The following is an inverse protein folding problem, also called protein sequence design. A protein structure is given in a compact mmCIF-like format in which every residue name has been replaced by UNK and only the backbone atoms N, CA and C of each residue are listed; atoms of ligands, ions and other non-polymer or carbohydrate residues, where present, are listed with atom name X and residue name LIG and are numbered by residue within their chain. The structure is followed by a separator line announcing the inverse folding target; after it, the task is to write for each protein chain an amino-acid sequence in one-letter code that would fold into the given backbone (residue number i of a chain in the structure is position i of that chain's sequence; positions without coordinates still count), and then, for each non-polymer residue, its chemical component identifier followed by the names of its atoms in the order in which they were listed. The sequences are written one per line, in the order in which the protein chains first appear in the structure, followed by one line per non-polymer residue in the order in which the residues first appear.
data_IF_881909691995
#
_entry.id   IF_881909691995
#
_cell.length_a   1.000
_cell.length_b   1.000
_cell.length_c   1.000
_cell.angle_alpha   90.00
_cell.angle_beta   90.00
_cell.angle_gamma   90.00
#
_symmetry.space_group_name_H-M   'P 1'
#
loop_
_entity.id
_entity.type
_entity.pdbx_description
1 polymer ?
#
# COMPACT_ATOMS: atom_id res chain seq x y z
N UNK A 1 -6.88 1.05 -5.47
CA UNK A 1 -6.87 -0.46 -5.85
C UNK A 1 -5.19 -0.69 -6.14
N UNK A 2 -4.54 -1.57 -5.63
CA UNK A 2 -3.29 -2.15 -6.05
C UNK A 2 -3.23 -2.82 -7.74
N UNK A 3 -2.67 -2.41 -8.54
CA UNK A 3 -2.08 -2.44 -9.89
C UNK A 3 -1.24 -3.72 -9.80
N UNK A 4 -1.66 -4.87 -10.11
CA UNK A 4 -0.66 -5.78 -9.80
C UNK A 4 0.08 -6.04 -11.29
N UNK A 5 1.59 -6.27 -10.75
CA UNK A 5 2.54 -7.32 -11.63
C UNK A 5 3.32 -7.96 -10.92
N UNK A 6 3.48 -9.20 -11.45
CA UNK A 6 4.19 -10.20 -10.21
C UNK A 6 5.81 -10.01 -10.34
N UNK A 7 6.42 -9.23 -11.31
CA UNK A 7 7.77 -9.35 -11.22
C UNK A 7 8.39 -8.06 -11.33
N UNK A 8 8.64 -7.38 -10.78
CA UNK A 8 9.54 -6.05 -10.66
C UNK A 8 10.94 -6.10 -10.13
N UNK A 9 12.16 -6.47 -10.28
CA UNK A 9 13.26 -6.51 -9.47
C UNK A 9 14.11 -7.83 -10.04
N UNK A 10 15.17 -7.65 -9.27
CA UNK A 10 16.38 -9.03 -9.16
C UNK A 10 15.91 -9.99 -7.72
N UNK A 11 15.61 -10.76 -8.40
CA UNK A 11 15.57 -12.06 -7.39
C UNK A 11 15.32 -12.22 -5.92
N UNK A 12 14.42 -13.21 -5.10
CA UNK A 12 14.91 -14.24 -4.72
C UNK A 12 14.68 -15.40 -5.73
N UNK A 13 13.80 -15.24 -6.54
CA UNK A 13 12.89 -16.50 -7.18
C UNK A 13 14.05 -17.24 -7.68
N UNK A 14 15.11 -18.18 -8.07
CA UNK A 14 16.03 -18.58 -8.86
C UNK A 14 14.96 -19.15 -10.05
N UNK A 15 15.43 -18.94 -11.07
CA UNK A 15 15.05 -19.15 -12.30
C UNK A 15 14.17 -18.29 -13.00
N UNK A 16 13.73 -17.45 -12.25
CA UNK A 16 12.11 -16.53 -12.42
C UNK A 16 12.82 -14.89 -13.62
N UNK A 17 12.14 -14.83 -15.01
CA UNK A 17 12.40 -13.57 -15.88
C UNK A 17 11.70 -12.61 -15.07
N UNK A 18 12.53 -11.70 -15.09
CA UNK A 18 11.52 -10.29 -14.35
C UNK A 18 11.53 -9.12 -15.61
N UNK A 19 10.24 -8.55 -15.23
CA UNK A 19 9.74 -7.65 -16.61
C UNK A 19 10.70 -6.79 -16.88
N UNK A 20 11.55 -6.10 -16.27
CA UNK A 20 12.86 -5.03 -16.59
C UNK A 20 14.10 -6.01 -17.27
N UNK A 21 13.96 -7.48 -16.87
CA UNK A 21 14.88 -8.23 -17.22
C UNK A 21 14.58 -8.79 -18.88
N UNK A 22 13.72 -7.93 -18.94
CA UNK A 22 12.65 -8.85 -20.71
C UNK A 22 12.94 -7.92 -21.60
N UNK A 23 12.64 -8.17 -22.67
CA UNK A 23 12.14 -6.49 -23.84
C UNK A 23 10.06 -6.84 -23.72
N UNK A 24 10.36 -6.03 -22.84
CA UNK A 24 9.04 -5.19 -22.27
C UNK A 24 8.39 -4.13 -23.64
N UNK A 25 7.24 -4.21 -23.62
CA UNK A 25 6.92 -2.50 -24.37
C UNK A 25 6.36 -2.39 -23.43
N UNK A 26 6.32 -0.38 -23.83
CA UNK A 26 5.41 -0.04 -22.79
C UNK A 26 3.67 0.58 -23.23
N UNK A 27 3.49 -0.04 -24.32
CA UNK A 27 2.21 -0.22 -24.81
C UNK A 27 1.71 -1.50 -23.99
N UNK A 28 2.54 -3.08 -24.48
CA UNK A 28 1.93 -3.95 -23.34
C UNK A 28 1.78 -3.72 -22.30
N UNK A 29 2.24 -2.52 -21.40
CA UNK A 29 2.07 -2.54 -19.86
C UNK A 29 1.01 -2.30 -19.76
N UNK A 30 0.68 -0.61 -20.58
CA UNK A 30 -0.27 0.35 -20.53
C UNK A 30 -1.66 -0.70 -20.90
N UNK A 31 -1.93 -1.65 -21.88
CA UNK A 31 -2.65 -2.34 -22.13
C UNK A 31 -3.61 -3.31 -20.96
N UNK A 32 -2.65 -3.64 -20.55
CA UNK A 32 -2.73 -4.41 -19.13
C UNK A 32 -3.27 -3.70 -18.02
N UNK A 33 -2.95 -2.72 -17.81
CA UNK A 33 -3.07 -1.47 -17.00
C UNK A 33 -4.37 -1.16 -16.92
N UNK A 34 -4.74 -0.68 -18.77
CA UNK A 34 -6.05 -0.18 -18.57
C UNK A 34 -7.25 -1.16 -18.38
N UNK A 35 -6.58 -2.45 -18.60
CA UNK A 35 -8.13 -3.85 -18.48
C UNK A 35 -8.30 -3.63 -16.83
N UNK A 36 -6.73 -3.70 -16.37
CA UNK A 36 -7.04 -3.53 -14.55
C UNK A 36 -8.04 -2.43 -13.85
N UNK A 37 -7.58 -1.15 -14.49
CA UNK A 37 -8.72 -0.01 -14.06
C UNK A 37 -9.36 0.08 -14.21
N UNK A 38 -10.28 -0.25 -15.63
CA UNK A 38 -11.62 -0.92 -16.16
C UNK A 38 -12.45 -1.81 -15.10
N UNK A 39 -11.69 -3.08 -15.23
CA UNK A 39 -12.33 -4.08 -14.12
C UNK A 39 -12.47 -3.60 -13.01
N UNK A 40 -11.01 -2.78 -12.38
CA UNK A 40 -11.60 -2.41 -11.42
C UNK A 40 -12.99 -1.25 -11.06
N UNK A 41 -12.79 -0.48 -11.89
CA UNK A 41 -14.20 0.41 -11.99
C UNK A 41 -15.18 0.05 -12.27
N UNK A 42 -15.37 -0.98 -12.89
CA UNK A 42 -16.73 -1.79 -12.90
C UNK A 42 -17.14 -2.46 -11.77
N UNK A 43 -16.13 -2.73 -10.85
CA UNK A 43 -16.47 -3.99 -9.59
C UNK A 43 -16.30 -3.02 -8.50
N UNK A 44 -15.91 -2.20 -8.51
CA UNK A 44 -15.11 -1.31 -7.16
C UNK A 44 -16.18 0.42 -7.32
N UNK A 45 -17.52 -0.05 -6.34
CA UNK A 45 -18.35 1.29 -7.30
C UNK A 45 -17.68 2.41 -6.08
N UNK A 46 -16.90 2.92 -5.05
CA UNK A 46 -16.51 3.67 -4.72
C UNK A 46 -14.70 3.97 -5.15
N UNK A 47 -14.11 3.61 -6.14
CA UNK A 47 -12.68 3.96 -6.51
C UNK A 47 -12.36 4.87 -6.93
N UNK A 48 -11.90 5.37 -5.91
CA UNK A 48 -11.23 6.88 -5.75
C UNK A 48 -9.67 7.43 -6.30
N UNK A 49 -8.41 5.79 -6.34
CA UNK A 49 -7.36 6.35 -6.66
C UNK A 49 -7.06 4.46 -6.86
N UNK A 50 -5.61 4.81 -7.73
CA UNK A 50 -4.73 3.32 -7.60
C UNK A 50 -3.63 3.30 -7.29
N UNK A 51 -2.56 2.58 -6.61
CA UNK A 51 -1.16 2.38 -6.10
C UNK A 51 -0.62 1.65 -6.64
N UNK A 52 0.80 1.12 -6.80
CA UNK A 52 1.60 -0.01 -7.64
C UNK A 52 2.21 -0.98 -6.80
N UNK A 53 1.79 -2.35 -7.13
CA UNK A 53 2.41 -3.68 -6.18
C UNK A 53 4.01 -3.38 -5.90
N UNK A 54 4.61 -3.54 -5.16
CA UNK A 54 6.15 -3.58 -4.73
C UNK A 54 6.66 -2.67 -5.83
N UNK A 55 5.70 -1.42 -5.69
CA UNK A 55 6.58 -0.28 -6.03
C UNK A 55 6.74 -0.13 -7.88
N UNK A 56 5.60 -1.03 -8.53
CA UNK A 56 6.09 -1.49 -9.68
C UNK A 56 5.90 -0.14 -10.83
N UNK A 57 5.05 1.14 -10.23
CA UNK A 57 4.19 2.30 -11.03
C UNK A 57 5.29 2.91 -10.85
N UNK A 58 7.02 2.68 -10.29
CA UNK A 58 7.88 3.63 -10.06
C UNK A 58 9.25 2.70 -10.81
N UNK A 59 9.14 1.76 -12.02
CA UNK A 59 10.14 0.95 -12.27
C UNK A 59 10.92 1.66 -13.12
N UNK A 60 10.54 2.40 -14.02
CA UNK A 60 11.27 3.24 -15.01
C UNK A 60 10.21 4.67 -15.11
N UNK A 61 11.55 5.31 -15.96
CA UNK A 61 10.31 6.66 -15.81
C UNK A 61 9.99 6.88 -17.05
N UNK A 62 9.22 5.98 -18.31
CA UNK A 62 8.50 5.81 -19.01
C UNK A 62 6.98 5.19 -18.44
N UNK A 63 7.48 4.29 -17.56
CA UNK A 63 6.59 4.00 -16.96
C UNK A 63 5.59 4.70 -15.76
N UNK A 64 6.25 5.42 -14.93
CA UNK A 64 5.42 6.64 -13.94
C UNK A 64 5.19 7.31 -15.01
N UNK A 65 5.91 8.41 -15.43
CA UNK A 65 4.51 8.90 -16.42
C UNK A 65 3.62 8.47 -17.40
N UNK A 66 3.53 7.35 -17.87
CA UNK A 66 2.04 6.39 -17.97
C UNK A 66 1.37 6.43 -16.98
N UNK A 67 1.59 6.02 -16.01
CA UNK A 67 1.01 5.69 -14.61
C UNK A 67 0.56 6.90 -14.41
N UNK A 68 1.02 8.07 -14.28
CA UNK A 68 0.61 9.60 -14.00
C UNK A 68 -0.62 10.29 -15.35
N UNK A 69 0.15 9.80 -16.57
CA UNK A 69 -1.55 9.97 -17.39
C UNK A 69 -2.56 9.23 -17.42
N UNK A 70 -2.67 7.92 -17.01
CA UNK A 70 -3.58 7.12 -16.83
C UNK A 70 -4.34 7.26 -15.88
N UNK A 71 -3.78 7.93 -14.31
CA UNK A 71 -4.07 8.27 -13.00
C UNK A 71 -5.15 9.85 -13.83
N UNK A 72 -4.93 10.64 -14.64
CA UNK A 72 -5.87 11.66 -14.85
C UNK A 72 -6.47 11.72 -15.84
N UNK A 73 -6.28 10.43 -16.73
CA UNK A 73 -7.36 9.96 -17.83
C UNK A 73 -8.66 9.24 -16.73
N UNK A 74 -8.30 8.58 -16.36
CA UNK A 74 -9.83 8.18 -15.70
C UNK A 74 -10.27 8.77 -14.19
N UNK A 75 -9.73 9.69 -13.87
CA UNK A 75 -10.31 10.21 -12.64
C UNK A 75 -9.56 10.20 -11.32
N UNK A 76 -8.48 9.00 -11.22
CA UNK A 76 -7.65 8.32 -10.02
C UNK A 76 -6.60 8.63 -9.90
N UNK A 77 -6.43 10.28 -10.60
CA UNK A 77 -4.74 10.59 -10.27
C UNK A 77 -4.84 10.92 -8.36
N UNK A 78 -3.79 10.39 -7.98
CA UNK A 78 -3.62 11.18 -6.45
C UNK A 78 -2.46 11.61 -6.31
N UNK A 79 -1.47 13.16 -6.20
CA UNK A 79 -0.91 13.39 -6.04
C UNK A 79 0.00 13.57 -4.33
N UNK A 80 0.48 12.67 -3.48
CA UNK A 80 0.71 12.97 -1.77
C UNK A 80 2.01 13.52 -2.20
N UNK A 81 2.75 13.86 -3.06
CA UNK A 81 3.68 15.12 -2.70
C UNK A 81 3.10 16.26 -2.69
N UNK A 82 2.05 16.70 -3.60
CA UNK A 82 1.49 17.86 -3.92
C UNK A 82 0.58 18.02 -2.43
N UNK A 83 0.16 17.30 -1.99
CA UNK A 83 -0.50 17.15 -1.22
C UNK A 83 -0.14 17.52 0.36
N UNK A 84 1.45 17.65 0.45
CA UNK A 84 2.66 17.07 1.86
C UNK A 84 2.20 16.26 2.94
N UNK A 85 2.01 14.63 2.14
CA UNK A 85 0.84 13.51 2.58
C UNK A 85 3.03 13.27 3.63
N UNK A 86 2.83 12.97 4.57
CA UNK A 86 4.26 12.59 5.02
C UNK A 86 4.36 10.51 5.53
N UNK A 87 5.31 10.36 4.90
CA UNK A 87 4.85 9.02 5.34
C UNK A 87 5.14 7.99 6.97
N UNK A 88 4.34 7.94 7.53
CA UNK A 88 4.15 7.53 9.33
C UNK A 88 5.19 6.16 9.09
N UNK A 89 6.15 6.23 10.08
CA UNK A 89 7.08 5.24 10.56
C UNK A 89 6.43 3.41 10.72
N UNK A 90 6.40 2.48 10.31
CA UNK A 90 6.66 1.15 10.30
C UNK A 90 7.22 0.71 11.68
N UNK A 91 6.45 -0.63 11.85
CA UNK A 91 7.12 -0.71 12.68
C UNK A 91 7.68 -2.64 12.32
N UNK A 92 8.33 -3.08 13.12
CA UNK A 92 9.30 -4.48 12.51
C UNK A 92 8.54 -5.82 12.31
N UNK A 93 8.40 -6.19 11.36
CA UNK A 93 7.74 -7.31 10.92
C UNK A 93 7.83 -8.98 12.18
N UNK A 94 7.18 -9.66 12.37
CA UNK A 94 7.24 -11.02 12.97
C UNK A 94 8.45 -12.08 12.92
N UNK A 95 8.52 -11.72 11.40
CA UNK A 95 10.00 -12.54 11.18
C UNK A 95 11.34 -11.62 11.97
N UNK A 96 11.05 -10.39 12.65
CA UNK A 96 12.04 -10.15 13.44
C UNK A 96 12.04 -10.44 15.04
N UNK A 97 11.01 -11.49 15.27
CA UNK A 97 10.49 -11.74 16.61
C UNK A 97 9.49 -10.48 17.21
N UNK A 98 8.86 -9.67 16.43
CA UNK A 98 7.78 -8.50 17.14
C UNK A 98 6.51 -9.40 16.77
N UNK A 99 6.00 -9.98 18.44
CA UNK A 99 4.76 -10.00 18.14
C UNK A 99 3.97 -9.18 18.22
N UNK A 100 2.45 -9.21 18.44
CA UNK A 100 1.36 -8.22 18.36
C UNK A 100 1.51 -7.23 19.35
N UNK A 101 1.95 -7.88 20.86
CA UNK A 101 2.51 -6.83 22.07
C UNK A 101 3.56 -5.74 21.34
N UNK A 102 4.31 -5.84 21.21
CA UNK A 102 5.34 -5.06 20.33
C UNK A 102 5.13 -4.54 18.99
N UNK A 103 4.26 -4.90 18.21
CA UNK A 103 3.75 -3.90 16.88
C UNK A 103 2.75 -2.82 17.77
N UNK A 104 1.83 -3.46 18.29
CA UNK A 104 0.52 -2.30 19.49
C UNK A 104 1.28 -1.20 20.11
N UNK A 105 2.84 -1.62 21.04
CA UNK A 105 3.48 -0.44 21.78
C UNK A 105 4.59 0.31 20.78
N UNK A 106 4.91 -0.28 19.68
CA UNK A 106 5.18 1.06 18.91
C UNK A 106 4.70 1.34 17.94
N UNK A 107 3.48 0.98 17.58
CA UNK A 107 2.33 1.59 16.67
C UNK A 107 2.13 2.94 17.42
N UNK A 108 2.11 2.76 18.85
CA UNK A 108 1.27 3.79 20.12
C UNK A 108 1.95 4.42 19.83
N UNK A 109 3.22 4.27 20.07
CA UNK A 109 4.74 5.25 20.34
C UNK A 109 4.77 6.48 18.91
N UNK A 110 4.89 5.27 17.53
CA UNK A 110 4.59 6.50 16.32
C UNK A 110 3.40 7.35 16.53
N UNK A 111 1.89 6.33 16.64
CA UNK A 111 0.93 7.44 16.61
C UNK A 111 0.92 9.00 17.32
N UNK A 112 1.65 8.55 18.87
CA UNK A 112 2.00 9.70 19.94
C UNK A 112 3.43 10.73 19.49
N UNK A 113 4.07 10.00 18.54
CA UNK A 113 4.94 11.29 17.31
C UNK A 113 4.59 11.85 16.39
N UNK A 114 3.44 11.64 16.01
CA UNK A 114 2.82 12.36 14.89
C UNK A 114 2.68 14.13 15.08
N UNK A 115 3.38 14.73 14.42
CA UNK A 115 2.83 16.58 14.14
C UNK A 115 1.70 16.97 13.77
N UNK A 116 0.89 17.95 14.01
CA UNK A 116 0.15 18.41 12.84
C UNK A 116 0.13 18.32 11.30
N UNK A 117 -0.34 17.65 10.64
CA UNK A 117 -0.18 17.16 9.46
C UNK A 117 -0.87 16.36 8.43
N UNK A 118 -0.92 15.70 7.34
CA UNK A 118 -1.39 15.00 6.37
C UNK A 118 -0.23 13.47 7.05
N UNK A 119 -0.53 12.69 7.42
CA UNK A 119 0.03 10.58 7.54
C UNK A 119 -0.14 9.93 6.44
N UNK A 120 0.86 9.21 6.40
CA UNK A 120 -0.21 7.77 5.55
C UNK A 120 0.31 7.07 6.14
N UNK A 121 0.05 5.89 6.68
CA UNK A 121 0.14 4.63 7.51
C UNK A 121 -0.23 3.31 6.07
N UNK A 122 1.22 2.80 5.60
CA UNK A 122 0.61 1.73 4.62
C UNK A 122 0.98 0.53 5.29
N UNK A 123 -0.03 -0.87 5.19
CA UNK A 123 -0.33 -1.94 5.99
C UNK A 123 -0.84 -3.09 5.50
N UNK A 124 -0.39 -4.13 5.83
CA UNK A 124 -1.04 -5.40 5.03
C UNK A 124 -1.78 -6.04 5.97
N UNK A 125 -3.75 -5.71 6.75
CA UNK A 125 -4.58 -6.94 6.80
C UNK A 125 -4.50 -8.14 6.31
N UNK A 126 -4.66 -9.00 6.90
CA UNK A 126 -5.19 -10.23 6.86
C UNK A 126 -5.67 -11.39 7.57
N UNK A 127 -6.68 -12.02 7.85
CA UNK A 127 -6.34 -13.40 8.87
C UNK A 127 -5.56 -14.37 8.20
N UNK A 128 -5.01 -14.97 9.57
CA UNK A 128 -4.16 -16.01 9.53
C UNK A 128 -5.01 -17.11 8.90
N UNK A 129 -5.35 -17.71 7.96
CA UNK A 129 -6.02 -18.51 7.44
C UNK A 129 -5.20 -18.94 6.28
N UNK A 130 -5.60 -20.82 6.34
CA UNK A 130 -5.12 -21.71 4.90
C UNK A 130 -4.60 -20.83 3.94
N UNK A 131 -5.36 -19.70 3.09
CA UNK A 131 -5.14 -19.23 2.12
C UNK A 131 -4.20 -18.37 2.12
N UNK A 132 -4.32 -17.33 3.21
CA UNK A 132 -3.09 -16.59 3.28
C UNK A 132 -1.60 -17.13 3.87
N UNK A 133 -1.61 -18.30 3.94
CA UNK A 133 -0.80 -19.48 4.68
C UNK A 133 0.16 -19.59 3.62
N UNK A 134 -0.62 -19.97 2.18
CA UNK A 134 0.39 -20.15 0.89
C UNK A 134 0.92 -19.15 0.62
N UNK A 135 0.55 -18.02 0.84
CA UNK A 135 1.54 -16.87 0.34
C UNK A 135 2.53 -16.81 1.14
N UNK A 136 3.52 -17.40 0.49
CA UNK A 136 5.17 -17.47 0.47
C UNK A 136 5.95 -16.10 -0.05
N UNK A 137 5.74 -15.44 0.83
CA UNK A 137 6.47 -14.14 0.59
C UNK A 137 8.42 -14.40 0.42
N UNK A 138 8.73 -13.31 -0.56
CA UNK A 138 10.08 -13.00 -0.22
C UNK A 138 10.94 -12.44 0.74
N UNK A 139 9.73 -12.15 1.94
CA UNK A 139 10.87 -11.07 3.00
C UNK A 139 10.57 -11.83 4.37
N UNK A 140 9.35 -12.51 4.64
CA UNK A 140 9.11 -13.23 6.00
C UNK A 140 8.60 -14.65 5.84
N UNK A 141 9.24 -15.30 6.61
CA UNK A 141 8.85 -16.82 7.11
C UNK A 141 7.53 -17.22 7.72
N UNK A 142 6.62 -16.06 7.83
CA UNK A 142 5.41 -15.81 8.58
C UNK A 142 4.63 -15.04 8.42
N UNK A 143 4.28 -14.73 6.86
CA UNK A 143 3.34 -13.32 6.76
C UNK A 143 1.94 -13.30 6.75
N UNK A 144 1.49 -14.36 6.81
CA UNK A 144 0.31 -15.08 7.53
C UNK A 144 -0.48 -14.28 8.87
N UNK A 145 0.95 -14.82 9.95
CA UNK A 145 0.76 -14.05 10.90
C UNK A 145 1.04 -12.68 11.35
N UNK A 146 2.14 -12.41 10.20
CA UNK A 146 2.25 -10.68 10.50
C UNK A 146 1.02 -10.16 9.96
N UNK A 147 0.25 -10.21 9.02
CA UNK A 147 -1.07 -9.63 8.73
C UNK A 147 -1.92 -9.72 9.47
N UNK A 148 -2.02 -10.63 10.20
CA UNK A 148 -2.87 -11.19 11.32
C UNK A 148 -2.81 -9.84 12.35
N UNK A 149 -1.52 -9.90 12.60
CA UNK A 149 -1.16 -9.02 13.72
C UNK A 149 -1.60 -7.35 13.35
N UNK A 150 -1.43 -7.17 11.78
CA UNK A 150 -1.57 -6.47 11.33
C UNK A 150 -3.17 -5.92 11.44
N UNK A 151 -4.20 -7.22 11.25
CA UNK A 151 -5.60 -6.87 11.50
C UNK A 151 -5.92 -7.07 13.47
N UNK A 152 -5.45 -7.39 13.85
CA UNK A 152 -5.50 -7.11 15.03
C UNK A 152 -5.59 -5.44 15.64
N UNK A 153 -4.08 -4.88 15.13
CA UNK A 153 -3.93 -3.98 15.35
C UNK A 153 -4.77 -2.54 15.24
N UNK A 154 -5.30 -3.29 13.81
CA UNK A 154 -6.30 -2.04 12.96
C UNK A 154 -7.58 -2.14 13.85
N UNK A 155 -8.00 -3.45 14.46
CA UNK A 155 -8.95 -3.61 15.59
C UNK A 155 -8.95 -3.12 16.85
N UNK A 156 -8.06 -2.75 17.24
CA UNK A 156 -7.20 -2.85 18.88
C UNK A 156 -8.14 -1.54 19.40
N UNK A 157 -8.74 -2.15 20.31
CA UNK A 157 -9.50 -0.73 21.47
C UNK A 157 -8.68 0.42 21.80
N UNK A 158 -7.70 0.16 22.31
CA UNK A 158 -6.62 1.04 22.97
C UNK A 158 -6.21 1.75 21.83
N UNK A 159 -5.89 1.07 20.91
CA UNK A 159 -5.46 2.01 19.68
C UNK A 159 -6.36 2.95 19.02
N UNK A 160 -7.86 2.63 19.00
CA UNK A 160 -8.89 3.82 18.78
C UNK A 160 -8.61 4.44 19.65
N UNK A 161 -8.57 3.88 20.94
CA UNK A 161 -8.11 5.20 22.10
C UNK A 161 -7.66 6.12 21.89
N UNK A 162 -6.37 5.73 21.32
CA UNK A 162 -5.24 6.38 21.16
C UNK A 162 -5.37 7.22 20.24
N UNK A 163 -5.84 6.84 19.00
CA UNK A 163 -6.34 7.87 17.72
C UNK A 163 -7.43 8.74 18.13
N UNK A 164 -8.35 8.78 19.22
CA UNK A 164 -9.09 9.64 20.06
C UNK A 164 -9.08 10.68 20.67
N UNK A 165 -7.95 10.30 21.59
CA UNK A 165 -7.33 10.82 22.40
C UNK A 165 -6.61 12.19 21.68
N UNK A 166 -5.57 11.81 20.93
CA UNK A 166 -4.74 12.44 20.01
C UNK A 166 -5.25 13.00 18.95
N UNK A 167 -6.62 13.48 18.63
CA UNK A 167 -6.97 14.05 17.84
C UNK A 167 -7.06 13.82 16.19
N UNK A 168 -6.53 12.53 16.34
CA UNK A 168 -6.20 12.21 14.79
C UNK A 168 -7.40 11.93 13.91
N UNK A 169 -7.84 12.65 12.79
CA UNK A 169 -8.67 11.87 11.93
C UNK A 169 -8.88 11.22 10.64
N UNK A 170 -9.14 9.99 11.10
CA UNK A 170 -8.87 8.69 10.20
C UNK A 170 -9.55 9.48 8.56
N UNK A 171 -8.99 9.86 8.16
CA UNK A 171 -9.01 10.24 6.00
C UNK A 171 -8.69 9.46 4.79
N UNK A 172 -9.58 9.49 3.60
CA UNK A 172 -9.61 8.88 3.02
C UNK A 172 -8.62 9.68 1.77
N UNK A 173 -8.41 8.64 0.81
CA UNK A 173 -7.87 9.69 -0.49
C UNK A 173 -8.59 11.09 -0.95
N UNK A 174 -10.03 10.98 -0.84
CA UNK A 174 -10.95 11.99 -1.74
C UNK A 174 -10.97 13.16 -0.80
N UNK A 175 -10.97 12.76 0.68
CA UNK A 175 -10.60 13.63 1.94
C UNK A 175 -9.75 14.58 1.60
N UNK A 176 -8.54 13.98 1.41
CA UNK A 176 -6.96 14.43 1.55
C UNK A 176 -7.21 15.63 0.12
N UNK A 177 -7.76 15.05 -0.83
CA UNK A 177 -7.57 16.08 -2.00
C UNK A 177 -8.48 17.78 -1.30
N UNK A 178 -9.79 17.35 -0.70
CA UNK A 178 -10.47 17.71 -0.59
C UNK A 178 -9.78 19.09 0.47
N UNK A 179 -8.90 18.97 1.54
CA UNK A 179 -8.47 19.66 2.15
C UNK A 179 -7.18 20.46 1.84
N UNK A 180 -7.06 20.29 -0.10
CA UNK A 180 -5.74 21.44 -0.56
C UNK A 180 -6.65 22.08 -1.79
N UNK A 181 -8.03 21.75 -1.72
CA UNK A 181 -8.78 22.12 -2.79
C UNK A 181 -9.33 23.78 -2.50
N UNK A 182 -9.80 24.64 -2.28
CA UNK A 182 -10.20 25.97 -2.23
C UNK A 182 -11.51 25.83 -2.47
#
# INVERSE_FOLDING_TARGET
MAIFTPTFGKTPFQGATFLLESKWQLADIEAEWRAQIELAKKKIPRLSHFSGHMGCTHADPAIREMVTRLGQEYGLAIDLEEYDVKPMRGFKPASEGYGYTEKRAEFITNLKALTPGVWLFVEHPGYDRPELQQIRPYMSENIALDRDHVTQLFTDPEVKKVIAQMNIELVNYPQVKALFTE
#
